data_IF_603577346739
#
_entry.id   IF_603577346739
#
_cell.length_a   1.000
_cell.length_b   1.000
_cell.length_c   1.000
_cell.angle_alpha   90.00
_cell.angle_beta   90.00
_cell.angle_gamma   90.00
#
_symmetry.space_group_name_H-M   'P 1'
#
loop_
_entity.id
_entity.type
_entity.pdbx_description
1 polymer ?
#
# COMPACT_ATOMS: atom_id res chain seq x y z
N UNK A 1 5.68 15.86 15.70
CA UNK A 1 6.74 15.74 15.04
C UNK A 1 5.93 16.33 13.86
N UNK A 2 7.08 17.55 13.58
CA UNK A 2 7.11 17.87 12.01
C UNK A 2 7.66 17.41 11.83
N UNK A 3 8.33 15.99 11.31
CA UNK A 3 9.58 15.64 9.97
C UNK A 3 9.61 16.60 8.70
N UNK A 4 10.26 17.89 8.58
CA UNK A 4 10.25 17.82 7.35
C UNK A 4 11.20 16.43 6.32
N UNK A 5 9.93 15.86 5.82
CA UNK A 5 10.22 14.52 5.25
C UNK A 5 11.10 15.07 3.55
N UNK A 6 12.35 15.04 3.75
CA UNK A 6 13.28 15.23 2.80
C UNK A 6 12.32 14.64 1.16
N UNK A 7 11.94 15.89 0.57
CA UNK A 7 11.35 15.82 -0.24
C UNK A 7 11.68 15.38 -1.79
N UNK A 8 12.85 14.23 -1.79
CA UNK A 8 13.58 14.57 -2.91
C UNK A 8 12.63 13.54 -3.80
N UNK A 9 11.60 13.08 -3.74
CA UNK A 9 10.44 12.47 -4.41
C UNK A 9 8.88 13.28 -3.95
N UNK A 10 8.23 13.66 -4.57
CA UNK A 10 7.29 14.15 -4.36
C UNK A 10 5.91 13.91 -5.81
N UNK A 11 4.94 14.22 -5.79
CA UNK A 11 3.65 13.82 -6.89
C UNK A 11 3.21 12.43 -6.92
N UNK A 12 2.52 11.60 -7.62
CA UNK A 12 2.12 10.31 -8.17
C UNK A 12 3.01 9.65 -8.68
N UNK A 13 3.95 10.25 -9.25
CA UNK A 13 4.89 9.41 -10.76
C UNK A 13 6.36 9.14 -10.34
N UNK A 14 6.42 7.61 -9.56
CA UNK A 14 7.46 7.85 -9.29
C UNK A 14 7.85 6.26 -9.96
N UNK A 15 9.37 6.38 -10.11
CA UNK A 15 9.67 5.41 -11.48
C UNK A 15 11.42 4.95 -10.97
N UNK A 16 11.47 3.96 -11.58
CA UNK A 16 12.97 3.83 -10.87
C UNK A 16 14.17 4.77 -11.14
N UNK A 17 13.84 5.88 -12.20
CA UNK A 17 15.01 7.20 -11.77
C UNK A 17 14.85 7.45 -10.21
N UNK A 18 13.83 7.91 -9.75
CA UNK A 18 13.49 8.46 -8.88
C UNK A 18 14.09 7.69 -7.55
N UNK A 19 14.06 6.52 -7.59
CA UNK A 19 14.48 5.52 -6.59
C UNK A 19 16.11 5.42 -6.98
N UNK A 20 16.57 5.65 -8.11
CA UNK A 20 18.36 5.78 -8.01
C UNK A 20 18.95 6.74 -6.78
N UNK A 21 18.30 8.19 -7.58
CA UNK A 21 17.99 9.26 -6.88
C UNK A 21 18.25 9.12 -5.11
N UNK A 22 17.26 8.50 -5.04
CA UNK A 22 17.27 8.56 -3.35
C UNK A 22 18.02 7.41 -3.23
N UNK A 23 18.41 6.34 -3.36
CA UNK A 23 19.38 5.45 -3.26
C UNK A 23 20.78 6.24 -2.42
N UNK A 24 21.30 7.42 -3.26
CA UNK A 24 22.21 7.98 -3.43
C UNK A 24 22.44 8.59 -1.81
N UNK A 25 21.10 8.90 -1.49
CA UNK A 25 20.96 9.39 -0.30
C UNK A 25 21.30 8.70 1.17
N UNK A 26 20.61 7.87 0.82
CA UNK A 26 20.86 6.54 1.76
C UNK A 26 22.54 5.55 2.03
N UNK A 27 22.47 5.66 3.67
CA UNK A 27 23.90 5.48 4.71
C UNK A 27 24.01 4.15 3.85
N UNK A 28 25.27 3.88 3.36
CA UNK A 28 25.54 2.45 2.85
C UNK A 28 26.20 1.67 3.88
N UNK A 29 26.25 2.02 5.10
CA UNK A 29 26.45 1.29 6.28
C UNK A 29 25.46 0.67 7.24
N UNK A 30 24.04 1.27 6.92
CA UNK A 30 22.78 0.41 7.28
C UNK A 30 22.34 0.35 5.94
N UNK A 31 22.17 0.45 5.16
CA UNK A 31 21.13 0.27 3.69
C UNK A 31 22.08 -0.51 2.87
N UNK A 32 21.73 -1.82 2.21
CA UNK A 32 22.10 -2.03 0.86
C UNK A 32 21.21 -2.64 0.22
N UNK A 33 21.21 -1.74 -1.34
CA UNK A 33 20.72 -1.66 -2.41
C UNK A 33 21.30 -2.62 -3.37
N UNK A 34 20.29 -3.67 -3.87
CA UNK A 34 20.88 -4.44 -4.38
C UNK A 34 19.46 -4.93 -5.65
N UNK A 35 19.83 -5.60 -6.96
CA UNK A 35 19.35 -5.94 -8.14
C UNK A 35 18.53 -7.06 -7.42
N UNK A 36 16.88 -6.98 -7.45
CA UNK A 36 16.31 -8.55 -6.94
C UNK A 36 16.40 -9.41 -8.61
N UNK A 37 16.08 -8.36 -9.59
CA UNK A 37 15.51 -9.21 -10.80
C UNK A 37 15.39 -8.27 -11.99
N UNK A 38 14.24 -8.42 -12.79
CA UNK A 38 14.00 -7.77 -14.16
C UNK A 38 12.52 -8.05 -14.69
N UNK A 39 12.38 -6.73 -14.52
CA UNK A 39 10.57 -7.01 -15.27
C UNK A 39 10.97 -7.37 -16.71
N UNK A 40 9.70 -7.82 -16.93
CA UNK A 40 9.74 -8.17 -18.86
C UNK A 40 10.15 -6.99 -19.65
N UNK A 41 10.11 -5.61 -19.46
CA UNK A 41 11.16 -5.32 -20.64
C UNK A 41 12.88 -4.63 -19.87
N UNK A 42 12.81 -6.19 -19.25
CA UNK A 42 14.28 -6.02 -18.49
C UNK A 42 14.83 -4.53 -17.48
N UNK A 43 13.90 -4.00 -17.12
CA UNK A 43 14.02 -3.23 -15.99
C UNK A 43 14.70 -3.76 -14.76
N UNK A 44 15.79 -2.55 -13.89
CA UNK A 44 15.71 -3.66 -13.29
C UNK A 44 14.64 -3.33 -11.76
N UNK A 45 14.33 -4.66 -10.82
CA UNK A 45 13.79 -4.32 -10.03
C UNK A 45 15.01 -4.30 -8.91
N UNK A 46 14.72 -3.73 -7.87
CA UNK A 46 15.51 -3.23 -6.69
C UNK A 46 15.20 -3.59 -5.45
N UNK A 47 16.11 -3.95 -4.32
CA UNK A 47 15.33 -4.12 -2.80
C UNK A 47 16.35 -3.49 -2.28
N UNK A 48 15.68 -2.89 -1.12
CA UNK A 48 16.86 -2.74 0.27
C UNK A 48 16.75 -3.24 1.69
N UNK A 49 18.37 -4.18 1.65
CA UNK A 49 18.24 -4.93 2.70
C UNK A 49 18.97 -4.03 3.89
N UNK A 50 17.99 -4.03 4.96
CA UNK A 50 18.69 -3.42 6.23
C UNK A 50 18.51 -4.07 7.61
N UNK A 51 19.39 -3.86 8.89
CA UNK A 51 18.83 -4.50 10.14
C UNK A 51 19.50 -5.39 10.22
N UNK A 52 19.67 -6.18 11.24
CA UNK A 52 20.64 -7.51 11.53
C UNK A 52 19.58 -8.44 12.60
N UNK A 53 18.05 -8.16 13.18
CA UNK A 53 17.59 -8.68 13.99
C UNK A 53 17.31 -9.92 13.45
N UNK A 54 16.28 -10.83 14.33
CA UNK A 54 16.08 -12.53 14.00
C UNK A 54 14.70 -12.66 12.92
N UNK A 55 13.85 -10.70 13.64
CA UNK A 55 12.79 -10.98 13.25
C UNK A 55 12.68 -10.74 12.28
N UNK A 56 12.12 -10.85 10.92
CA UNK A 56 12.31 -10.36 9.39
C UNK A 56 11.04 -10.08 8.50
N UNK A 57 10.98 -9.02 8.23
CA UNK A 57 10.02 -7.88 7.51
C UNK A 57 10.55 -8.02 6.18
N UNK A 58 9.08 -8.12 5.13
CA UNK A 58 9.11 -7.93 3.77
C UNK A 58 8.53 -7.05 3.22
N UNK A 59 8.55 -6.01 2.76
CA UNK A 59 7.65 -5.24 2.24
C UNK A 59 7.59 -4.78 0.80
N UNK A 60 6.58 -4.56 0.04
CA UNK A 60 6.67 -4.72 -1.31
C UNK A 60 5.69 -3.45 -1.61
N UNK A 61 5.76 -2.84 -2.70
CA UNK A 61 5.02 -1.59 -3.42
C UNK A 61 4.94 -1.40 -4.29
N UNK A 62 4.24 -0.94 -5.76
CA UNK A 62 4.37 -0.46 -6.85
C UNK A 62 4.32 -1.59 -7.38
N UNK A 63 3.73 -2.59 -6.70
CA UNK A 63 3.25 -3.93 -7.67
C UNK A 63 2.19 -3.64 -9.24
N UNK A 64 1.53 -2.39 -8.81
CA UNK A 64 0.94 -1.40 -9.29
C UNK A 64 1.41 -0.81 -8.93
N UNK A 65 1.89 -0.21 -10.73
CA UNK A 65 2.97 0.28 -11.38
C UNK A 65 2.18 2.23 -10.34
N UNK A 66 1.03 2.40 -11.11
CA UNK A 66 0.32 3.46 -10.53
C UNK A 66 0.41 3.79 -8.93
N UNK A 67 0.45 3.23 -8.50
CA UNK A 67 0.42 2.90 -6.91
C UNK A 67 1.81 3.16 -6.01
N UNK A 68 2.14 4.70 -5.91
CA UNK A 68 3.19 5.37 -5.79
C UNK A 68 3.53 5.94 -4.07
N UNK A 69 2.02 6.32 -3.07
CA UNK A 69 2.06 6.80 -2.00
C UNK A 69 2.91 6.00 -1.26
N UNK A 70 2.51 4.91 -1.03
CA UNK A 70 3.18 3.51 0.25
C UNK A 70 4.58 3.83 -0.07
N UNK A 71 5.21 3.68 -1.40
CA UNK A 71 6.33 3.92 -1.93
C UNK A 71 7.21 4.84 -1.44
N UNK A 72 6.35 5.70 -1.36
CA UNK A 72 7.14 7.39 -0.72
C UNK A 72 6.91 7.17 0.63
N UNK A 73 6.11 6.65 1.39
CA UNK A 73 6.18 6.21 2.94
C UNK A 73 7.06 5.70 3.62
N UNK A 74 7.33 4.44 2.73
CA UNK A 74 8.66 3.56 3.26
C UNK A 74 9.97 4.31 3.04
N UNK A 75 9.91 5.06 1.44
CA UNK A 75 11.36 6.02 1.83
C UNK A 75 11.53 6.88 2.78
N UNK A 76 10.30 7.55 3.24
CA UNK A 76 10.47 8.47 4.50
C UNK A 76 10.88 7.27 5.76
N UNK A 77 10.58 6.15 6.05
CA UNK A 77 11.11 5.30 6.91
C UNK A 77 12.59 5.37 6.88
N UNK A 78 13.24 5.14 5.80
CA UNK A 78 14.52 5.09 5.66
C UNK A 78 15.18 5.95 6.11
N UNK A 79 14.94 7.18 5.42
CA UNK A 79 15.17 8.18 6.05
C UNK A 79 15.29 8.85 7.74
N UNK A 80 13.86 8.32 7.97
CA UNK A 80 13.87 8.32 9.65
C UNK A 80 14.67 7.49 10.26
N UNK A 81 14.77 6.31 9.45
CA UNK A 81 15.76 5.27 10.18
C UNK A 81 17.30 6.44 10.77
N UNK A 82 17.89 6.06 9.09
CA UNK A 82 18.92 6.98 9.49
C UNK A 82 18.86 8.41 9.89
N UNK A 83 18.21 9.25 10.18
CA UNK A 83 18.10 10.27 10.95
C UNK A 83 17.72 10.37 12.07
N UNK A 84 17.51 9.10 12.97
CA UNK A 84 17.08 8.93 14.34
C UNK A 84 17.61 8.16 15.04
N UNK A 85 19.00 7.31 14.98
CA UNK A 85 19.17 6.67 15.56
C UNK A 85 18.53 5.26 16.14
N UNK A 86 17.68 4.18 15.31
CA UNK A 86 17.19 3.52 14.93
C UNK A 86 17.92 1.74 15.48
N UNK A 87 18.70 1.85 16.61
CA UNK A 87 19.23 0.73 16.60
C UNK A 87 18.33 -0.42 17.36
N UNK A 88 17.67 0.34 18.03
CA UNK A 88 16.64 -0.93 18.93
C UNK A 88 15.80 -1.42 17.36
N UNK A 89 15.31 -0.63 16.86
CA UNK A 89 14.73 -1.52 15.55
C UNK A 89 15.72 -2.60 14.37
N UNK A 90 16.93 -1.74 13.98
CA UNK A 90 18.04 -2.35 13.60
C UNK A 90 18.31 -3.37 14.08
N UNK A 91 18.50 -3.70 15.47
CA UNK A 91 19.32 -4.37 16.10
C UNK A 91 18.05 -5.72 16.61
N UNK A 92 16.62 -5.36 16.29
CA UNK A 92 15.83 -6.56 16.54
C UNK A 92 14.56 -7.10 15.27
N UNK A 93 14.87 -6.50 14.65
CA UNK A 93 14.30 -6.85 12.81
C UNK A 93 15.53 -6.42 11.71
N UNK A 94 14.83 -7.75 10.61
CA UNK A 94 15.61 -7.52 9.47
C UNK A 94 14.83 -7.41 8.34
N UNK A 95 15.09 -6.03 7.38
CA UNK A 95 14.06 -5.76 6.66
C UNK A 95 14.60 -6.12 5.08
N UNK A 96 13.72 -6.40 4.15
CA UNK A 96 14.03 -6.44 2.91
C UNK A 96 12.61 -6.11 2.47
N UNK A 97 13.02 -5.18 1.24
CA UNK A 97 11.94 -3.61 0.78
C UNK A 97 12.52 -3.82 -0.52
N UNK A 98 11.14 -4.14 -1.71
CA UNK A 98 10.97 -4.40 -2.78
C UNK A 98 10.48 -2.48 -3.13
N UNK A 99 10.81 -1.66 -3.63
CA UNK A 99 10.05 -0.24 -3.66
C UNK A 99 9.36 -0.40 -4.37
N UNK A 100 9.29 -0.64 -5.97
CA UNK A 100 8.68 -1.37 -7.23
C UNK A 100 8.80 -2.23 -7.99
N UNK A 101 8.30 -3.29 -7.63
CA UNK A 101 7.88 -4.15 -8.18
C UNK A 101 7.77 -4.50 -9.61
N UNK A 102 7.05 -3.47 -9.82
CA UNK A 102 6.28 -3.51 -11.40
C UNK A 102 7.01 -2.05 -12.11
N UNK A 103 7.84 -2.40 -12.21
CA UNK A 103 8.64 -0.67 -13.29
C UNK A 103 8.99 -0.21 -14.26
N UNK A 104 8.08 -1.41 -15.34
CA UNK A 104 7.34 -1.23 -16.35
C UNK A 104 5.99 -0.45 -16.05
N UNK A 105 5.14 -0.83 -15.68
CA UNK A 105 4.30 -0.41 -14.86
C UNK A 105 4.19 1.17 -14.54
N UNK A 106 5.28 1.17 -13.18
CA UNK A 106 5.44 2.42 -12.80
C UNK A 106 5.83 3.61 -13.74
N UNK A 107 7.01 3.33 -14.82
CA UNK A 107 6.90 4.26 -15.96
C UNK A 107 5.71 4.60 -17.24
N UNK A 108 4.99 3.38 -17.15
CA UNK A 108 3.67 3.69 -18.07
C UNK A 108 2.56 4.24 -16.85
N UNK A 109 2.90 4.53 -16.19
CA UNK A 109 1.65 4.74 -14.97
C UNK A 109 0.57 4.09 -14.88
N UNK A 110 0.73 2.70 -15.14
CA UNK A 110 -0.62 1.78 -15.32
C UNK A 110 -0.10 0.58 -13.96
N UNK A 111 -1.36 -0.09 -13.96
CA UNK A 111 -1.59 -1.02 -12.78
C UNK A 111 -1.35 -2.40 -13.48
N UNK A 112 -1.64 -2.86 -14.44
CA UNK A 112 -0.61 -4.37 -14.98
C UNK A 112 0.73 -3.83 -15.16
N UNK A 113 1.22 -4.80 -15.58
CA UNK A 113 2.70 -4.94 -16.33
C UNK A 113 2.59 -4.94 -17.67
N UNK A 114 3.91 -4.74 -18.23
CA UNK A 114 4.19 -4.84 -19.18
C UNK A 114 3.40 -5.91 -20.50
N UNK A 115 2.78 -6.84 -19.41
CA UNK A 115 2.00 -8.05 -20.72
C UNK A 115 0.91 -7.48 -20.64
N UNK A 116 0.41 -6.71 -19.63
CA UNK A 116 -1.16 -6.58 -19.37
C UNK A 116 -1.65 -7.44 -18.56
N UNK A 117 -0.67 -7.99 -17.46
CA UNK A 117 -1.23 -8.76 -16.02
C UNK A 117 -0.99 -7.99 -15.04
N UNK A 118 -2.22 -7.73 -14.29
CA UNK A 118 -2.27 -7.54 -12.81
C UNK A 118 -1.09 -8.64 -11.79
N UNK A 119 -0.35 -8.51 -11.57
CA UNK A 119 0.63 -9.37 -10.63
C UNK A 119 -0.17 -9.39 -9.38
N UNK A 120 -1.35 -8.62 -9.01
CA UNK A 120 -1.90 -9.20 -7.89
C UNK A 120 -3.31 -9.97 -8.19
N UNK A 121 -3.06 -10.80 -9.36
CA UNK A 121 -3.84 -11.70 -10.00
C UNK A 121 -2.67 -13.50 -10.58
N UNK A 122 -1.61 -13.16 -10.37
CA UNK A 122 -0.53 -14.01 -10.88
C UNK A 122 0.34 -14.64 -9.81
N UNK A 123 -0.18 -14.48 -8.53
CA UNK A 123 0.74 -15.05 -7.20
C UNK A 123 0.67 -17.00 -7.19
N UNK A 124 -0.54 -17.31 -7.70
CA UNK A 124 -0.36 -18.82 -8.11
C UNK A 124 0.37 -19.18 -9.28
N UNK A 125 -0.03 -18.92 -10.49
CA UNK A 125 0.57 -19.08 -11.69
C UNK A 125 2.09 -18.60 -11.66
N UNK A 126 2.25 -17.44 -11.17
CA UNK A 126 3.72 -16.85 -11.85
C UNK A 126 4.14 -17.21 -12.98
N UNK A 127 3.70 -16.12 -13.57
CA UNK A 127 3.03 -16.21 -14.68
C UNK A 127 4.35 -15.24 -15.12
N UNK A 128 4.53 -13.90 -14.42
CA UNK A 128 5.05 -13.37 -14.97
C UNK A 128 6.53 -12.65 -13.66
N UNK A 129 7.46 -12.55 -14.78
CA UNK A 129 8.80 -12.35 -14.23
C UNK A 129 8.73 -11.38 -12.66
N UNK A 130 8.42 -10.38 -12.81
CA UNK A 130 8.40 -9.64 -11.31
C UNK A 130 7.57 -10.98 -10.10
N UNK A 131 6.35 -11.37 -10.31
CA UNK A 131 6.04 -12.57 -9.38
C UNK A 131 6.93 -13.15 -9.25
N UNK A 132 8.11 -13.51 -10.06
CA UNK A 132 9.02 -14.83 -10.08
C UNK A 132 9.77 -13.86 -8.72
N UNK A 133 10.25 -12.97 -9.33
CA UNK A 133 11.31 -12.30 -8.16
C UNK A 133 10.82 -12.15 -6.48
N UNK A 134 9.45 -11.71 -6.91
CA UNK A 134 8.87 -11.33 -5.35
C UNK A 134 8.81 -13.00 -4.59
N UNK A 135 8.25 -14.04 -5.71
CA UNK A 135 8.47 -15.22 -5.05
C UNK A 135 9.72 -15.74 -4.30
N UNK A 136 10.71 -15.74 -5.35
CA UNK A 136 12.00 -16.32 -4.36
C UNK A 136 12.14 -15.33 -3.74
N UNK A 137 12.17 -13.96 -3.87
CA UNK A 137 12.48 -13.06 -2.29
C UNK A 137 11.85 -14.04 -1.15
N UNK A 138 10.84 -13.77 -1.22
CA UNK A 138 9.78 -14.48 -0.06
C UNK A 138 10.20 -15.58 0.24
N UNK A 139 10.96 -16.85 -0.50
CA UNK A 139 11.53 -18.08 -0.10
C UNK A 139 12.55 -18.29 0.43
N UNK A 140 13.66 -17.11 0.01
CA UNK A 140 14.94 -16.84 0.59
C UNK A 140 15.01 -15.99 2.16
N UNK A 141 14.20 -15.35 1.71
CA UNK A 141 14.51 -14.34 3.27
C UNK A 141 13.63 -14.82 4.36
N UNK A 142 12.53 -15.34 3.80
CA UNK A 142 11.82 -16.35 5.04
C UNK A 142 11.15 -15.12 5.91
N UNK A 143 10.49 -14.98 5.33
CA UNK A 143 9.70 -13.21 6.54
C UNK A 143 8.77 -13.99 7.74
N UNK A 144 8.67 -13.38 8.69
CA UNK A 144 7.65 -13.49 9.86
C UNK A 144 6.90 -12.66 9.65
N UNK A 145 6.92 -11.73 8.88
CA UNK A 145 5.74 -11.03 8.50
C UNK A 145 5.79 -10.23 7.33
N UNK A 146 5.12 -9.92 6.30
CA UNK A 146 4.70 -9.36 4.68
C UNK A 146 3.91 -8.38 5.02
N UNK A 147 4.28 -7.26 4.45
CA UNK A 147 3.39 -5.94 4.20
C UNK A 147 3.40 -5.45 2.41
N UNK A 148 2.13 -5.94 2.31
CA UNK A 148 1.61 -5.81 0.95
C UNK A 148 1.39 -4.22 0.93
N UNK A 149 2.22 -3.15 -0.51
CA UNK A 149 1.45 -1.86 0.27
C UNK A 149 1.17 -1.15 -1.22
N UNK A 150 -0.57 -0.67 -1.36
CA UNK A 150 -1.37 -0.31 -1.86
C UNK A 150 -1.78 1.07 -1.97
N UNK A 151 -1.98 1.49 -3.06
CA UNK A 151 -2.79 2.64 -3.46
C UNK A 151 -4.28 2.06 -3.70
N UNK A 152 -5.14 2.80 -2.92
CA UNK A 152 -6.57 2.55 -3.38
C UNK A 152 -7.23 3.82 -4.27
N UNK A 153 -8.43 3.79 -5.04
CA UNK A 153 -8.92 4.62 -5.80
C UNK A 153 -10.06 5.68 -4.68
N UNK A 154 -10.12 7.42 -5.35
CA UNK A 154 -10.72 8.32 -4.39
C UNK A 154 -12.35 7.48 -4.18
N UNK A 155 -12.32 6.72 -5.13
CA UNK A 155 -14.59 6.29 -4.91
C UNK A 155 -14.60 5.82 -3.65
N UNK A 156 -13.29 5.01 -2.23
CA UNK A 156 -13.72 4.37 -1.46
C UNK A 156 -14.25 5.42 -0.07
N UNK A 157 -15.55 5.31 0.84
CA UNK A 157 -15.64 6.07 1.76
C UNK A 157 -16.05 4.69 3.18
N UNK A 158 -16.19 5.19 4.14
CA UNK A 158 -16.70 4.56 5.31
C UNK A 158 -16.85 5.24 6.27
N UNK A 159 -17.85 3.85 7.11
CA UNK A 159 -18.68 4.08 8.18
C UNK A 159 -20.25 4.83 8.05
N UNK A 160 -20.64 5.25 9.03
CA UNK A 160 -22.16 5.85 8.79
C UNK A 160 -22.06 7.23 8.65
N UNK A 161 -21.20 7.86 9.15
CA UNK A 161 -21.02 8.95 8.24
C UNK A 161 -20.32 9.55 7.28
N UNK A 162 -20.05 8.43 6.40
CA UNK A 162 -19.64 8.49 5.22
C UNK A 162 -18.67 9.46 5.02
N UNK A 163 -17.23 8.88 5.68
CA UNK A 163 -16.10 9.82 5.48
C UNK A 163 -15.14 9.04 4.07
N UNK A 164 -13.99 9.82 3.60
CA UNK A 164 -13.12 9.52 2.52
C UNK A 164 -12.40 8.29 3.22
N UNK A 165 -12.24 6.67 2.85
CA UNK A 165 -11.29 6.03 3.68
C UNK A 165 -9.81 6.38 3.30
N UNK A 166 -9.10 7.40 3.62
CA UNK A 166 -8.03 8.17 3.66
C UNK A 166 -6.78 6.73 3.80
N UNK A 167 -7.26 6.04 4.47
CA UNK A 167 -6.02 4.60 4.50
C UNK A 167 -6.96 3.56 5.45
N UNK A 168 -6.34 2.31 4.23
CA UNK A 168 -6.97 0.95 4.54
C UNK A 168 -6.52 -0.06 4.96
N UNK A 169 -6.72 -0.92 5.26
CA UNK A 169 -5.97 -2.42 5.91
C UNK A 169 -7.24 -3.59 5.88
N UNK A 170 -6.09 -4.81 5.72
CA UNK A 170 -6.60 -6.05 5.25
C UNK A 170 -5.65 -6.46 6.01
N UNK A 171 -6.26 -8.07 6.72
CA UNK A 171 -5.55 -9.09 6.87
C UNK A 171 -6.17 -10.22 6.09
N UNK A 172 -5.32 -10.22 5.06
CA UNK A 172 -5.62 -11.34 3.98
C UNK A 172 -6.25 -12.39 4.74
N UNK A 173 -7.54 -13.52 4.15
CA UNK A 173 -7.97 -14.72 4.08
C UNK A 173 -6.84 -15.43 3.98
N UNK A 174 -6.92 -16.90 4.45
CA UNK A 174 -5.69 -17.73 3.80
C UNK A 174 -6.49 -19.27 3.69
N UNK A 175 -8.19 -19.12 3.38
CA UNK A 175 -9.30 -20.08 2.68
C UNK A 175 -10.76 -19.30 2.63
N UNK A 176 -11.39 -19.90 1.59
CA UNK A 176 -12.71 -19.52 1.37
C UNK A 176 -13.90 -19.31 2.55
N UNK A 177 -13.49 -20.00 3.47
CA UNK A 177 -14.68 -20.07 4.54
C UNK A 177 -14.02 -18.84 5.77
N UNK A 178 -12.94 -18.11 5.20
CA UNK A 178 -12.40 -16.63 5.96
C UNK A 178 -11.99 -16.88 7.62
N UNK A 179 -11.72 -18.31 7.45
CA UNK A 179 -11.01 -18.75 8.91
C UNK A 179 -10.32 -17.92 9.49
N UNK A 180 -9.96 -18.12 11.23
CA UNK A 180 -9.19 -17.06 11.55
C UNK A 180 -8.16 -17.82 12.43
N UNK A 181 -6.87 -18.21 11.84
CA UNK A 181 -6.21 -18.80 12.83
C UNK A 181 -5.07 -17.71 13.51
N UNK A 182 -3.90 -17.96 13.85
CA UNK A 182 -2.87 -17.72 14.69
C UNK A 182 -2.07 -16.27 13.91
N UNK A 183 -2.11 -16.79 12.55
CA UNK A 183 -1.27 -15.85 11.69
C UNK A 183 -2.04 -14.95 10.96
N UNK A 184 -3.50 -15.12 11.05
CA UNK A 184 -4.43 -14.12 10.50
C UNK A 184 -4.81 -12.91 11.79
N UNK A 185 -5.16 -13.65 13.02
CA UNK A 185 -5.11 -12.91 13.95
C UNK A 185 -4.08 -12.05 14.33
N UNK A 186 -3.03 -12.32 14.06
CA UNK A 186 -1.46 -11.46 14.81
C UNK A 186 -2.06 -10.29 13.97
N UNK A 187 -1.74 -10.11 12.22
CA UNK A 187 -1.90 -9.53 11.32
C UNK A 187 -2.83 -8.53 12.15
N UNK A 188 -4.41 -8.79 12.35
CA UNK A 188 -5.57 -8.28 13.05
C UNK A 188 -5.47 -7.36 13.75
N UNK A 189 -4.19 -7.56 14.82
CA UNK A 189 -3.94 -6.86 16.14
C UNK A 189 -3.15 -6.12 15.52
N UNK A 190 -2.12 -6.31 14.64
CA UNK A 190 -1.03 -5.12 14.32
C UNK A 190 -1.90 -3.85 13.55
N UNK A 191 -2.86 -4.83 12.99
CA UNK A 191 -3.69 -3.35 11.98
C UNK A 191 -4.51 -2.73 12.79
N UNK A 192 -5.29 -3.01 14.30
CA UNK A 192 -6.12 -2.84 15.05
C UNK A 192 -5.32 -1.93 16.02
N UNK A 193 -4.16 -1.76 16.25
CA UNK A 193 -2.91 -0.94 16.90
C UNK A 193 -2.70 -0.01 15.73
N UNK A 194 -2.59 0.25 14.58
CA UNK A 194 -2.20 0.91 13.96
C UNK A 194 -3.55 2.18 13.81
N UNK A 195 -4.61 1.41 13.48
CA UNK A 195 -5.91 2.31 13.04
C UNK A 195 -6.32 2.58 14.90
N UNK A 196 -6.07 2.47 15.66
CA UNK A 196 -6.54 2.97 17.20
C UNK A 196 -5.03 4.34 17.40
N UNK A 197 -4.05 4.29 16.65
CA UNK A 197 -2.94 5.29 17.02
C UNK A 197 -3.12 6.65 15.96
N UNK A 198 -4.44 5.92 14.89
CA UNK A 198 -4.82 7.38 13.61
C UNK A 198 -6.04 7.54 14.30
N UNK A 199 -7.02 7.03 15.19
CA UNK A 199 -8.44 7.63 15.16
C UNK A 199 -8.61 9.46 15.60
N UNK A 200 -7.28 9.72 16.33
CA UNK A 200 -7.10 11.31 16.60
C UNK A 200 -6.95 12.18 15.69
N UNK A 201 -6.55 11.75 14.40
CA UNK A 201 -6.25 12.63 13.21
C UNK A 201 -7.12 12.75 12.01
N UNK A 202 -7.16 11.27 12.42
CA UNK A 202 -8.69 11.14 10.61
C UNK A 202 -9.80 10.03 11.43
N UNK A 203 -10.35 10.92 12.60
CA UNK A 203 -11.72 9.91 12.89
C UNK A 203 -12.34 9.77 11.95
N UNK A 204 -12.93 8.44 11.54
CA UNK A 204 -13.91 7.57 11.22
C UNK A 204 -13.02 7.68 9.31
N UNK A 205 -12.13 7.50 9.27
CA UNK A 205 -11.57 7.60 7.79
C UNK A 205 -10.65 6.23 7.80
N UNK A 206 -10.21 5.73 8.78
CA UNK A 206 -9.98 4.51 8.71
C UNK A 206 -10.57 3.22 8.51
N UNK A 207 -9.91 2.46 7.07
CA UNK A 207 -11.09 1.40 7.08
C UNK A 207 -10.43 -0.11 6.29
N UNK A 208 -11.53 -0.66 6.25
CA UNK A 208 -11.01 -2.12 5.96
C UNK A 208 -11.50 -2.70 4.37
N UNK A 209 -10.68 -3.20 3.52
CA UNK A 209 -11.07 -4.23 3.07
C UNK A 209 -11.82 -5.39 2.63
N UNK A 210 -12.48 -5.68 2.01
CA UNK A 210 -13.08 -7.28 2.06
C UNK A 210 -12.14 -8.28 2.30
N UNK A 211 -12.52 -9.31 2.73
CA UNK A 211 -11.54 -10.34 2.65
C UNK A 211 -11.89 -11.47 1.94
N UNK A 212 -12.15 -11.20 1.24
CA UNK A 212 -13.11 -12.63 0.62
C UNK A 212 -11.58 -13.10 -0.68
N UNK A 213 -11.70 -14.61 0.14
CA UNK A 213 -10.05 -15.01 -0.66
C UNK A 213 -10.03 -15.74 -1.83
N UNK A 214 -9.11 -14.97 -2.47
CA UNK A 214 -8.56 -15.24 -3.55
C UNK A 214 -7.20 -16.04 -3.66
N UNK A 215 -6.78 -16.93 -3.48
CA UNK A 215 -5.29 -17.18 -3.82
C UNK A 215 -4.49 -16.89 -5.24
N UNK A 216 -5.06 -15.87 -5.69
CA UNK A 216 -4.25 -15.51 -7.10
C UNK A 216 -3.72 -14.28 -6.30
N UNK A 217 -4.24 -13.82 -5.38
CA UNK A 217 -3.77 -12.10 -4.60
C UNK A 217 -2.54 -12.93 -3.98
N UNK A 218 -1.73 -11.64 -3.76
CA UNK A 218 -0.69 -12.02 -2.93
C UNK A 218 -0.64 -11.95 -1.75
N UNK A 219 -1.12 -11.22 -0.68
CA UNK A 219 -2.07 -11.53 0.26
C UNK A 219 -2.36 -12.29 1.34
N UNK A 220 -3.67 -13.16 0.44
CA UNK A 220 -3.61 -14.25 0.57
C UNK A 220 -3.02 -15.71 0.44
N UNK A 221 -2.51 -15.38 -1.14
CA UNK A 221 -1.21 -16.77 -1.04
C UNK A 221 -0.27 -16.56 0.00
N UNK A 222 0.15 -15.50 0.58
CA UNK A 222 1.38 -15.43 1.35
C UNK A 222 0.84 -16.17 3.15
N UNK A 223 -0.32 -15.43 3.44
CA UNK A 223 -1.62 -15.87 4.75
C UNK A 223 -1.41 -17.72 4.09
N UNK A 224 -2.12 -17.85 3.41
CA UNK A 224 -2.09 -19.08 3.12
C UNK A 224 -0.73 -20.28 3.42
N UNK A 225 0.35 -19.87 2.83
CA UNK A 225 1.63 -20.18 3.34
C UNK A 225 2.38 -19.83 4.62
N UNK A 226 1.45 -19.06 5.49
CA UNK A 226 1.87 -19.22 7.31
C UNK A 226 1.99 -17.72 7.33
N UNK A 227 2.81 -16.38 6.87
CA UNK A 227 3.20 -15.75 7.06
C UNK A 227 2.19 -14.57 7.22
N UNK A 228 2.02 -13.87 8.63
CA UNK A 228 1.35 -13.14 8.52
C UNK A 228 1.58 -11.78 7.54
N UNK A 229 0.31 -11.31 6.99
CA UNK A 229 0.46 -10.40 5.68
C UNK A 229 -0.61 -8.94 6.12
N UNK A 230 0.02 -8.09 5.94
CA UNK A 230 -1.05 -6.82 6.36
C UNK A 230 -1.07 -6.18 4.74
N UNK A 231 -1.95 -6.13 4.28
CA UNK A 231 -2.09 -4.79 3.33
C UNK A 231 -2.50 -3.58 3.34
N UNK A 232 -1.68 -2.72 2.81
CA UNK A 232 -2.26 -1.19 3.40
C UNK A 232 -2.80 -0.94 1.95
N UNK A 233 -3.34 -0.06 2.11
CA UNK A 233 -4.37 0.85 0.94
C UNK A 233 -4.39 2.21 1.30
N UNK A 234 -3.51 3.06 1.26
CA UNK A 234 -3.20 4.13 0.92
C UNK A 234 -4.52 5.18 0.10
N UNK A 235 -5.47 5.86 0.23
CA UNK A 235 -6.70 6.27 -0.15
C UNK A 235 -6.67 7.89 -0.40
N UNK A 236 -7.73 8.23 -0.36
CA UNK A 236 -7.86 9.77 -0.10
C UNK A 236 -7.93 10.29 1.21
N UNK A 237 -7.16 11.85 1.01
CA UNK A 237 -7.69 12.74 2.27
C UNK A 237 -8.27 13.72 1.15
N UNK A 238 -9.11 14.49 2.51
CA UNK A 238 -9.76 15.64 1.36
C UNK A 238 -8.56 16.49 0.70
N UNK A 239 -9.51 16.94 -0.35
CA UNK A 239 -8.19 18.03 -1.31
C UNK A 239 -6.84 17.86 -1.75
N UNK A 240 -6.49 16.58 -1.29
CA UNK A 240 -5.40 15.91 -1.52
C UNK A 240 -4.95 14.77 -2.43
N UNK A 241 -4.88 15.10 -3.75
CA UNK A 241 -5.09 14.48 -5.38
C UNK A 241 -3.47 13.88 -5.20
N UNK A 242 -2.43 14.92 -4.93
CA UNK A 242 -1.03 14.15 -4.33
C UNK A 242 -0.59 13.28 -3.17
N UNK A 243 -2.16 12.66 -2.40
CA UNK A 243 -1.50 12.09 -1.11
C UNK A 243 -0.61 11.95 -0.51
N UNK A 244 -0.02 13.31 -0.43
CA UNK A 244 0.78 13.64 0.78
C UNK A 244 0.63 13.73 1.84
N UNK A 245 -0.69 13.90 2.42
CA UNK A 245 -1.23 13.63 3.80
C UNK A 245 -1.39 12.01 4.20
N UNK A 246 -2.07 11.25 3.20
CA UNK A 246 -2.06 9.95 2.91
C UNK A 246 -0.63 9.53 3.36
N UNK A 247 0.23 10.19 2.88
CA UNK A 247 1.90 9.46 2.38
C UNK A 247 2.05 9.70 4.45
N UNK A 248 1.75 10.57 4.67
CA UNK A 248 2.28 10.93 6.37
C UNK A 248 1.44 10.09 6.93
N UNK A 249 0.32 9.64 7.06
CA UNK A 249 -0.25 8.91 7.73
C UNK A 249 0.30 7.04 7.58
N UNK A 250 0.69 6.83 6.30
CA UNK A 250 1.39 5.70 5.35
C UNK A 250 2.54 5.35 6.95
N UNK A 251 3.24 6.63 6.86
CA UNK A 251 4.52 6.94 7.44
C UNK A 251 4.23 6.51 8.81
N UNK A 252 3.21 7.13 9.59
CA UNK A 252 3.33 6.87 11.01
C UNK A 252 2.89 5.85 11.31
N UNK A 253 1.91 4.98 10.59
CA UNK A 253 1.37 3.49 10.32
C UNK A 253 2.39 2.90 10.80
N UNK A 254 3.62 2.66 10.11
CA UNK A 254 4.51 2.00 9.84
C UNK A 254 5.57 2.09 11.35
N UNK A 255 5.34 3.26 11.21
CA UNK A 255 6.26 3.63 12.84
C UNK A 255 5.53 2.90 14.26
N UNK A 256 4.04 3.09 14.02
CA UNK A 256 3.27 2.36 15.19
C UNK A 256 3.50 0.86 14.72
N UNK A 257 3.71 0.34 13.91
CA UNK A 257 3.73 -0.97 14.00
C UNK A 257 5.06 -1.52 14.16
N UNK A 258 5.89 -0.66 14.08
CA UNK A 258 7.48 -1.40 14.33
C UNK A 258 7.80 -1.09 16.05
N UNK A 259 7.28 0.21 16.70
CA UNK A 259 6.91 -0.11 18.24
C UNK A 259 6.10 -0.98 18.71
N UNK A 260 4.94 -1.16 17.85
CA UNK A 260 4.22 -2.21 18.49
C UNK A 260 4.90 -3.73 18.74
N UNK A 261 5.52 -3.96 18.01
CA UNK A 261 6.27 -5.19 17.67
C UNK A 261 7.42 -5.30 19.20
N UNK A 262 7.87 -4.11 18.86
CA UNK A 262 9.39 -3.94 20.02
C UNK A 262 8.65 -4.43 21.66
N UNK A 263 7.59 -3.68 22.04
CA UNK A 263 7.31 -3.30 23.10
C UNK A 263 5.89 -4.47 23.23
N UNK A 264 5.26 -5.49 22.40
CA UNK A 264 4.32 -6.09 22.02
C UNK A 264 2.67 -5.63 22.63
N UNK A 265 2.90 -4.24 22.13
CA UNK A 265 1.80 -3.38 22.57
C UNK A 265 0.33 -3.95 21.94
N UNK A 266 0.69 -4.57 20.65
CA UNK A 266 -0.67 -5.16 19.86
C UNK A 266 -1.18 -6.29 20.37
N UNK A 267 -0.57 -6.98 21.09
CA UNK A 267 -1.56 -8.36 22.34
C UNK A 267 -3.04 -7.90 23.08
N UNK A 268 -2.68 -6.70 23.46
CA UNK A 268 -3.97 -5.49 23.88
C UNK A 268 -4.88 -5.63 22.94
N UNK A 269 -5.03 -6.21 21.26
CA UNK A 269 -5.99 -5.60 20.65
C UNK A 269 -6.53 -6.56 20.46
N UNK A 270 -7.76 -7.45 20.13
CA UNK A 270 -8.69 -9.06 19.80
C UNK A 270 -8.98 -8.72 18.37
N UNK A 271 -9.65 -9.66 18.07
CA UNK A 271 -10.38 -10.03 16.61
C UNK A 271 -11.16 -9.07 16.89
N UNK A 272 -12.09 -9.03 17.98
CA UNK A 272 -13.65 -7.99 17.84
C UNK A 272 -13.16 -6.36 17.64
N UNK A 273 -12.20 -6.05 17.85
CA UNK A 273 -11.43 -4.93 17.94
C UNK A 273 -11.17 -4.45 16.25
N UNK A 274 -10.51 -5.35 15.58
CA UNK A 274 -10.61 -5.32 14.16
C UNK A 274 -11.66 -5.30 13.77
N UNK A 275 -12.60 -5.99 13.73
CA UNK A 275 -14.05 -6.44 13.33
C UNK A 275 -14.84 -4.59 13.37
N UNK A 276 -14.70 -4.11 14.37
CA UNK A 276 -15.32 -2.70 14.63
C UNK A 276 -14.51 -1.67 13.57
N UNK A 277 -13.54 -2.05 12.85
CA UNK A 277 -13.07 -0.95 11.83
C UNK A 277 -14.01 -1.62 10.52
N UNK A 278 -14.65 -0.28 10.12
CA UNK A 278 -15.87 -0.32 8.91
C UNK A 278 -15.11 -0.91 7.74
N UNK A 279 -15.93 -1.67 7.45
CA UNK A 279 -15.54 -1.75 5.89
C UNK A 279 -15.89 -0.99 5.02
N UNK A 280 -14.56 -0.48 3.65
CA UNK A 280 -14.59 -0.02 2.59
C UNK A 280 -15.95 0.11 1.66
N UNK A 281 -16.87 1.18 1.44
CA UNK A 281 -17.57 1.25 0.66
C UNK A 281 -17.51 1.97 -0.61
N UNK A 282 -18.17 2.09 -1.81
CA UNK A 282 -17.59 2.91 -2.80
C UNK A 282 -18.97 3.96 -2.83
N UNK A 283 -18.98 5.12 -2.82
CA UNK A 283 -19.70 5.93 -2.02
C UNK A 283 -19.09 7.61 -2.79
N UNK A 284 -17.99 7.36 -2.79
CA UNK A 284 -17.67 8.47 -3.34
C UNK A 284 -17.34 9.06 -4.66
N UNK A 285 -17.44 10.06 -5.17
CA UNK A 285 -17.31 10.71 -6.66
C UNK A 285 -16.61 12.25 -6.33
N UNK A 286 -15.40 12.33 -7.45
CA UNK A 286 -15.01 13.53 -7.47
C UNK A 286 -15.34 14.80 -7.48
N UNK A 287 -16.46 14.78 -8.57
CA UNK A 287 -17.34 15.87 -8.46
C UNK A 287 -18.96 15.35 -9.07
N UNK A 288 -19.93 15.79 -8.33
CA UNK A 288 -21.64 15.23 -8.59
C UNK A 288 -22.24 16.74 -9.07
N UNK A 289 -22.10 16.76 -10.71
CA UNK A 289 -23.36 17.96 -10.73
C UNK A 289 -24.44 17.50 -11.12
N UNK A 290 -25.56 18.52 -10.08
CA UNK A 290 -26.64 18.77 -10.02
C UNK A 290 -27.60 19.62 -11.17
N UNK A 291 -28.83 19.12 -10.95
CA UNK A 291 -29.67 19.98 -12.25
C UNK A 291 -29.17 19.80 -13.93
N UNK A 292 -28.45 18.99 -13.67
CA UNK A 292 -28.30 18.70 -15.18
C UNK A 292 -29.62 18.20 -16.32
N UNK A 293 -29.25 18.53 -17.12
CA UNK A 293 -30.32 17.91 -18.52
C UNK A 293 -29.32 17.33 -19.56
N UNK A 294 -30.00 16.03 -20.16
CA UNK A 294 -29.36 14.73 -20.82
C UNK A 294 -30.35 14.25 -21.36
N UNK A 295 -30.04 13.83 -23.01
CA UNK A 295 -30.60 13.00 -23.79
C UNK A 295 -30.48 11.43 -23.37
N UNK A 296 -29.46 11.39 -22.65
CA UNK A 296 -28.69 9.70 -22.33
C UNK A 296 -29.81 9.57 -21.11
N UNK A 297 -30.76 8.18 -21.42
CA UNK A 297 -32.26 7.60 -20.50
C UNK A 297 -30.90 7.25 -19.31
N UNK A 298 -29.95 6.98 -19.43
CA UNK A 298 -28.97 5.95 -17.60
C UNK A 298 -29.05 7.00 -17.05
N UNK A 299 -28.59 8.15 -17.63
CA UNK A 299 -28.70 9.26 -16.39
C UNK A 299 -29.81 10.30 -15.95
N UNK A 300 -31.12 10.23 -16.93
CA UNK A 300 -32.05 10.83 -16.79
C UNK A 300 -32.85 11.04 -15.54
N UNK A 301 -32.66 10.08 -14.35
CA UNK A 301 -33.38 9.81 -12.87
C UNK A 301 -32.52 10.04 -12.21
N UNK A 302 -31.17 10.43 -12.85
CA UNK A 302 -29.84 10.45 -11.18
C UNK A 302 -30.11 11.49 -10.37
N UNK A 303 -29.86 11.48 -8.89
CA UNK A 303 -29.69 13.11 -8.26
C UNK A 303 -28.63 13.43 -8.75
N UNK A 304 -27.70 13.34 -9.81
CA UNK A 304 -26.46 14.06 -10.22
C UNK A 304 -26.34 13.18 -11.12
N UNK A 305 -25.32 13.86 -11.55
CA UNK A 305 -24.06 13.29 -12.93
C UNK A 305 -22.76 13.01 -12.16
N UNK A 306 -22.16 11.47 -11.96
CA UNK A 306 -21.09 11.30 -11.41
C UNK A 306 -19.78 11.78 -12.56
N UNK A 307 -18.80 12.46 -11.76
CA UNK A 307 -17.22 12.67 -12.36
C UNK A 307 -16.70 12.13 -11.81
N UNK A 308 -15.79 11.19 -12.19
CA UNK A 308 -14.48 10.82 -11.95
C UNK A 308 -13.12 11.30 -12.52
N UNK A 309 -12.02 11.54 -11.27
CA UNK A 309 -10.76 11.99 -12.12
C UNK A 309 -10.07 10.55 -12.49
N UNK A 310 -9.80 10.69 -14.14
CA UNK A 310 -8.98 9.98 -14.23
C UNK A 310 -7.37 10.27 -13.88
N UNK A 311 -6.66 9.64 -13.39
CA UNK A 311 -5.26 9.76 -13.17
C UNK A 311 -4.69 9.41 -14.45
N UNK A 312 -3.97 10.54 -15.36
CA UNK A 312 -3.33 10.41 -16.41
C UNK A 312 -1.77 10.72 -16.45
N UNK A 313 -0.87 10.13 -17.04
CA UNK A 313 0.55 10.58 -17.49
C UNK A 313 1.07 11.78 -18.68
N UNK A 314 1.06 12.28 -18.27
CA UNK A 314 1.01 13.89 -19.42
C UNK A 314 2.53 14.27 -18.69
N UNK A 315 3.43 14.20 -19.91
CA UNK A 315 4.56 14.95 -20.13
C UNK A 315 5.46 14.71 -18.54
N UNK A 316 5.48 13.56 -18.17
CA UNK A 316 6.44 13.18 -16.93
C UNK A 316 5.16 13.77 -15.22
N UNK A 317 4.27 13.54 -15.50
CA UNK A 317 3.10 14.02 -14.50
C UNK A 317 2.27 13.94 -14.78
N UNK A 318 1.05 13.85 -13.23
CA UNK A 318 0.13 12.89 -13.54
C UNK A 318 -1.34 14.56 -13.32
N UNK A 319 -1.98 14.20 -14.58
CA UNK A 319 -2.76 15.60 -14.62
C UNK A 319 -4.34 14.38 -14.14
N UNK A 320 -5.26 14.65 -13.71
CA UNK A 320 -6.53 14.31 -13.02
C UNK A 320 -7.28 15.00 -13.67
N UNK A 321 -8.04 14.18 -14.83
CA UNK A 321 -8.82 14.29 -16.45
C UNK A 321 -10.25 13.83 -15.90
N UNK A 322 -11.27 14.74 -15.97
CA UNK A 322 -12.38 14.49 -15.62
C UNK A 322 -13.00 13.23 -16.57
N UNK A 323 -13.74 12.44 -16.06
CA UNK A 323 -14.48 11.44 -16.92
C UNK A 323 -15.35 11.38 -16.22
N UNK A 324 -16.52 10.66 -17.20
CA UNK A 324 -17.85 10.23 -16.65
C UNK A 324 -17.87 8.73 -16.68
N UNK A 325 -17.72 7.84 -15.92
CA UNK A 325 -17.82 6.53 -15.47
C UNK A 325 -18.67 6.14 -15.61
N UNK A 326 -19.39 4.82 -16.23
CA UNK A 326 -20.40 4.22 -16.29
C UNK A 326 -20.38 2.87 -15.39
N UNK A 327 -19.17 2.38 -15.17
CA UNK A 327 -18.73 1.06 -14.33
C UNK A 327 -20.08 1.28 -13.02
#
# INVERSE_FOLDING_TARGET
MTHNLASIIAGRYITNEHLVSSFQTLNKEIFNVLEAGKSVNNLPIYRVDFGTGCYKILLWSQMHGNESTTTKAVLDLLDYIQMNDKQDWLSKFTFCFIPILNPDGAEAYTRVNANGIDLNRDSKDLSQPESLVLRHVFEDFKPNLALNMHDQRTIFGVGAENKPATLSFLAPSFNETRDINETRLFAMQLISCMAASLASEIPGQVGRFDDSFNINCIGDMFTYLKVPTILFEAGHYPSDYEREETRKLVFKSLVVLLDSLLTKSYQKFTYEIYQDIPENEKTFVDVLIKNYETSNDFFKNRVGLPVFFKETLVNGRIEFLPTIDFE
#
